data_IF_416715260461
#
_entry.id   IF_416715260461
#
_cell.length_a   1.000
_cell.length_b   1.000
_cell.length_c   1.000
_cell.angle_alpha   90.00
_cell.angle_beta   90.00
_cell.angle_gamma   90.00
#
_symmetry.space_group_name_H-M   'P 1'
#
loop_
_entity.id
_entity.type
_entity.pdbx_description
1 polymer ?
#
# COMPACT_ATOMS: atom_id res chain seq x y z
N UNK A 1 -41.77 -36.25 -17.09
CA UNK A 1 -40.98 -37.08 -18.21
C UNK A 1 -39.91 -36.31 -17.79
N UNK A 2 -39.10 -37.01 -16.84
CA UNK A 2 -37.30 -37.96 -17.08
C UNK A 2 -36.60 -36.52 -17.05
N UNK A 3 -35.56 -37.06 -15.93
CA UNK A 3 -34.97 -38.13 -15.39
C UNK A 3 -33.87 -37.97 -14.00
N UNK A 4 -34.11 -38.68 -13.13
CA UNK A 4 -32.94 -38.55 -11.88
C UNK A 4 -31.65 -38.89 -12.08
N UNK A 5 -30.65 -38.69 -11.95
CA UNK A 5 -29.08 -38.75 -12.65
C UNK A 5 -29.06 -39.24 -10.81
N UNK A 6 -29.10 -40.54 -10.11
CA UNK A 6 -29.01 -40.66 -9.28
C UNK A 6 -27.20 -41.44 -9.10
N UNK A 7 -25.95 -40.56 -9.09
CA UNK A 7 -24.54 -40.83 -8.81
C UNK A 7 -24.64 -41.50 -7.39
N UNK A 8 -24.70 -43.09 -7.36
CA UNK A 8 -24.21 -43.41 -6.40
C UNK A 8 -22.71 -43.87 -6.47
N UNK A 9 -22.20 -43.27 -5.19
CA UNK A 9 -20.48 -43.56 -4.93
C UNK A 9 -19.93 -44.48 -3.79
N UNK A 10 -19.36 -45.24 -4.24
CA UNK A 10 -19.02 -46.65 -3.80
C UNK A 10 -18.53 -46.59 -2.37
N UNK A 11 -19.29 -46.85 -1.31
CA UNK A 11 -18.38 -47.14 0.12
C UNK A 11 -17.49 -48.51 0.34
N UNK A 12 -16.60 -48.00 -0.42
CA UNK A 12 -15.07 -49.00 -0.15
C UNK A 12 -14.86 -49.21 1.45
N UNK A 13 -15.55 -50.20 1.84
CA UNK A 13 -15.32 -51.03 3.43
C UNK A 13 -13.62 -50.93 3.01
N UNK A 14 -13.14 -50.21 4.16
CA UNK A 14 -11.46 -50.39 5.11
C UNK A 14 -11.80 -50.70 6.31
N UNK A 15 -12.60 -51.83 6.24
CA UNK A 15 -12.70 -52.45 7.85
C UNK A 15 -11.80 -53.95 7.99
N UNK A 16 -10.44 -54.55 7.39
CA UNK A 16 -10.53 -55.83 7.32
C UNK A 16 -9.13 -55.83 7.58
N UNK A 17 -8.09 -54.46 7.76
CA UNK A 17 -6.50 -54.62 7.46
C UNK A 17 -5.94 -54.93 8.86
N UNK A 18 -6.77 -54.61 10.04
CA UNK A 18 -6.28 -54.18 11.68
C UNK A 18 -5.45 -55.49 12.43
N UNK A 19 -6.19 -56.58 11.88
CA UNK A 19 -5.51 -58.03 12.44
C UNK A 19 -4.52 -58.67 12.38
N UNK A 20 -3.33 -57.75 11.39
CA UNK A 20 -2.52 -58.36 11.01
C UNK A 20 -0.71 -58.42 11.16
N UNK A 21 -1.28 -57.38 12.38
CA UNK A 21 0.06 -56.61 12.75
C UNK A 21 0.40 -56.44 14.39
N UNK A 22 0.06 -57.82 14.95
CA UNK A 22 -0.18 -57.34 16.39
C UNK A 22 1.13 -58.74 17.02
N UNK A 23 2.09 -59.09 15.66
CA UNK A 23 3.23 -60.23 15.90
C UNK A 23 4.65 -58.81 16.23
N UNK A 24 5.73 -58.85 17.00
CA UNK A 24 6.63 -58.19 17.19
C UNK A 24 7.24 -56.96 16.35
N UNK A 25 6.47 -55.80 17.06
CA UNK A 25 6.90 -54.42 17.12
C UNK A 25 7.95 -54.22 18.01
N UNK A 26 8.99 -54.14 17.74
CA UNK A 26 9.80 -53.84 19.13
C UNK A 26 9.80 -52.32 19.78
N UNK A 27 9.66 -52.57 21.09
CA UNK A 27 9.25 -51.42 21.66
C UNK A 27 10.19 -49.80 21.77
N UNK A 28 11.06 -50.50 20.64
CA UNK A 28 12.00 -49.13 20.26
C UNK A 28 11.26 -48.34 19.13
N UNK A 29 10.36 -49.58 18.27
CA UNK A 29 9.88 -49.10 16.95
C UNK A 29 9.21 -47.79 17.49
N UNK A 30 7.58 -48.36 18.62
CA UNK A 30 7.18 -47.87 18.87
C UNK A 30 7.24 -46.40 19.58
N UNK A 31 8.51 -46.26 20.19
CA UNK A 31 9.16 -44.53 20.81
C UNK A 31 9.43 -43.76 19.77
N UNK A 32 10.16 -44.79 18.90
CA UNK A 32 10.35 -43.82 17.98
C UNK A 32 9.59 -43.04 16.94
N UNK A 33 8.29 -43.77 16.54
CA UNK A 33 7.47 -43.38 15.67
C UNK A 33 6.47 -42.58 17.06
N UNK A 34 6.36 -42.42 18.17
CA UNK A 34 5.88 -41.66 18.90
C UNK A 34 6.28 -39.57 18.81
N UNK A 35 8.24 -40.08 19.47
CA UNK A 35 8.75 -38.85 18.87
C UNK A 35 8.53 -37.85 17.35
N UNK A 36 8.45 -39.10 16.31
CA UNK A 36 8.50 -38.33 15.42
C UNK A 36 7.00 -38.08 15.10
N UNK A 37 5.86 -38.41 15.74
CA UNK A 37 4.47 -38.18 15.72
C UNK A 37 4.90 -36.65 16.25
N UNK A 38 5.22 -36.34 17.37
CA UNK A 38 5.01 -35.35 18.93
C UNK A 38 5.91 -34.21 17.83
N UNK A 39 6.88 -34.13 16.82
CA UNK A 39 8.05 -33.37 16.38
C UNK A 39 6.61 -33.00 14.73
N UNK A 40 6.14 -33.89 14.17
CA UNK A 40 5.08 -33.42 13.03
C UNK A 40 3.79 -32.13 13.67
N UNK A 41 3.75 -32.09 14.53
CA UNK A 41 2.82 -31.08 15.08
C UNK A 41 3.26 -30.02 15.22
N UNK A 42 4.37 -29.71 15.38
CA UNK A 42 4.67 -28.51 15.78
C UNK A 42 3.86 -27.61 14.41
N UNK A 43 2.56 -27.26 14.46
CA UNK A 43 1.93 -26.56 13.04
C UNK A 43 2.85 -25.08 14.00
N UNK A 44 3.74 -24.02 12.71
CA UNK A 44 4.07 -23.18 13.28
C UNK A 44 3.26 -22.08 13.82
N UNK A 45 2.99 -21.91 15.10
CA UNK A 45 1.91 -20.61 15.62
C UNK A 45 2.78 -19.48 14.86
N UNK A 46 1.62 -19.41 13.80
CA UNK A 46 2.41 -17.78 13.18
C UNK A 46 1.59 -16.79 13.66
N UNK A 47 2.09 -16.18 14.60
CA UNK A 47 1.60 -15.06 15.49
C UNK A 47 2.02 -13.87 14.83
N UNK A 48 0.56 -13.56 14.12
CA UNK A 48 0.69 -12.11 13.11
C UNK A 48 0.13 -11.24 14.39
N UNK A 49 1.20 -10.09 14.75
CA UNK A 49 1.03 -8.79 15.57
C UNK A 49 0.69 -7.76 14.31
N UNK A 50 -0.61 -7.53 14.77
CA UNK A 50 -1.48 -6.52 13.87
C UNK A 50 -1.24 -5.41 14.75
N UNK A 51 -0.98 -4.45 14.19
CA UNK A 51 -1.25 -2.74 14.39
C UNK A 51 -2.18 -2.17 14.29
N UNK A 52 -3.71 -1.70 15.47
CA UNK A 52 -4.96 -1.40 15.15
C UNK A 52 -4.89 0.20 15.25
N UNK A 53 -5.18 0.88 14.35
CA UNK A 53 -5.30 2.47 14.36
C UNK A 53 -6.33 2.92 15.20
N UNK A 54 -7.21 3.07 15.87
CA UNK A 54 -8.81 3.40 16.20
C UNK A 54 -8.70 5.20 15.85
N UNK A 55 -10.20 5.63 15.36
CA UNK A 55 -10.51 6.68 15.14
C UNK A 55 -10.13 7.60 15.84
N UNK A 56 -9.82 7.44 17.26
CA UNK A 56 -9.02 8.75 17.95
C UNK A 56 -7.53 8.83 17.81
N UNK A 57 -6.89 7.79 16.89
CA UNK A 57 -5.64 7.75 16.67
C UNK A 57 -4.87 7.17 17.66
N UNK A 58 -5.28 5.87 18.54
CA UNK A 58 -4.41 5.26 18.81
C UNK A 58 -4.36 4.33 18.84
N UNK A 59 -3.16 3.88 19.17
CA UNK A 59 -1.98 2.60 18.33
C UNK A 59 -2.10 1.16 19.71
N UNK A 60 -3.22 0.60 19.49
CA UNK A 60 -3.15 -1.06 19.75
C UNK A 60 -2.28 -2.18 19.03
N UNK A 61 -1.61 -3.10 19.84
CA UNK A 61 -1.07 -3.90 19.07
C UNK A 61 -1.75 -5.41 19.31
N UNK A 62 -2.26 -6.21 18.67
CA UNK A 62 -2.86 -7.57 18.82
C UNK A 62 -2.61 -8.78 18.55
N UNK A 63 -3.11 -9.88 18.70
CA UNK A 63 -2.28 -11.34 17.97
C UNK A 63 -3.52 -11.43 16.78
N UNK A 64 -4.52 -10.35 16.84
CA UNK A 64 -5.73 -10.73 15.53
C UNK A 64 -5.70 -9.49 15.23
N UNK A 65 -6.80 -9.60 13.77
CA UNK A 65 -7.04 -8.54 13.10
C UNK A 65 -8.08 -7.12 13.57
N UNK A 66 -7.41 -6.35 13.36
CA UNK A 66 -8.38 -5.09 14.28
C UNK A 66 -9.92 -5.00 13.99
N UNK A 67 -10.83 -4.62 14.04
CA UNK A 67 -12.28 -4.51 13.99
C UNK A 67 -12.22 -3.21 12.66
N UNK A 68 -13.08 -3.65 12.08
CA UNK A 68 -13.28 -3.31 10.34
C UNK A 68 -13.75 -1.77 10.48
N UNK A 69 -13.42 -1.03 11.25
CA UNK A 69 -13.62 0.51 11.58
C UNK A 69 -12.00 1.09 11.86
N UNK A 70 -10.93 0.04 12.09
CA UNK A 70 -9.83 0.27 12.37
C UNK A 70 -8.64 0.64 11.48
N UNK A 71 -7.86 1.64 11.35
CA UNK A 71 -6.74 1.25 10.41
C UNK A 71 -5.63 0.52 10.50
N UNK A 72 -5.92 -0.74 9.97
CA UNK A 72 -4.65 -2.04 10.38
C UNK A 72 -3.41 -1.46 9.32
N UNK A 73 -2.11 -1.78 10.56
CA UNK A 73 -1.13 -2.01 9.64
C UNK A 73 -0.38 -2.82 9.54
N UNK A 74 -0.26 -3.59 9.04
CA UNK A 74 0.63 -5.02 9.00
C UNK A 74 2.30 -4.40 9.71
N UNK A 75 3.10 -5.08 10.32
CA UNK A 75 4.29 -5.05 11.20
C UNK A 75 5.05 -6.41 10.59
N UNK A 76 4.33 -7.69 10.44
CA UNK A 76 5.14 -8.75 10.21
C UNK A 76 4.93 -9.64 8.96
N UNK A 77 6.14 -10.40 8.53
CA UNK A 77 5.75 -10.74 7.05
C UNK A 77 5.31 -12.18 7.04
N UNK A 78 4.87 -12.63 8.27
CA UNK A 78 4.33 -13.61 8.51
C UNK A 78 2.46 -13.89 8.73
N UNK A 79 2.21 -13.10 8.74
CA UNK A 79 0.82 -12.47 9.35
C UNK A 79 -0.40 -12.68 8.13
N UNK A 80 -0.68 -13.73 7.47
CA UNK A 80 -1.86 -14.26 6.66
C UNK A 80 -2.60 -12.73 6.04
N UNK A 81 -3.13 -12.41 4.94
CA UNK A 81 -3.56 -11.46 4.50
C UNK A 81 -5.12 -11.36 5.16
N UNK A 82 -5.51 -9.77 5.79
CA UNK A 82 -7.04 -9.86 6.21
C UNK A 82 -7.93 -10.41 5.35
N UNK A 83 -8.71 -11.66 6.26
CA UNK A 83 -9.06 -12.39 5.28
C UNK A 83 -10.52 -11.69 5.18
N UNK A 84 -10.50 -11.42 3.61
CA UNK A 84 -11.66 -10.70 2.94
C UNK A 84 -11.05 -9.68 2.00
N UNK A 85 -9.80 -9.25 1.46
CA UNK A 85 -9.88 -7.95 0.59
C UNK A 85 -9.17 -9.31 -0.62
N UNK A 86 -10.17 -9.09 -1.83
CA UNK A 86 -9.63 -9.76 -2.90
C UNK A 86 -8.99 -8.67 -4.05
N UNK A 87 -8.06 -8.67 -3.81
CA UNK A 87 -6.80 -7.80 -4.54
C UNK A 87 -6.59 -8.44 -5.89
N UNK A 88 -7.46 -9.14 -6.53
CA UNK A 88 -6.74 -9.93 -7.45
C UNK A 88 -6.95 -9.02 -8.77
N UNK A 89 -8.56 -8.09 -8.66
CA UNK A 89 -8.89 -7.15 -9.45
C UNK A 89 -7.82 -5.68 -9.31
N UNK A 90 -7.08 -5.38 -8.49
CA UNK A 90 -6.72 -4.66 -8.41
C UNK A 90 -5.20 -4.92 -9.05
N UNK A 91 -4.47 -6.06 -8.95
CA UNK A 91 -3.55 -6.61 -9.13
C UNK A 91 -3.35 -6.75 -10.88
N UNK A 92 -4.75 -7.34 -11.47
CA UNK A 92 -4.55 -7.05 -13.05
C UNK A 92 -4.87 -5.48 -13.34
N UNK A 93 -5.61 -4.81 -12.52
CA UNK A 93 -5.32 -3.28 -12.93
C UNK A 93 -4.24 -2.76 -12.81
N UNK A 94 -3.64 -3.16 -11.91
CA UNK A 94 -2.00 -2.28 -11.51
C UNK A 94 -0.87 -2.72 -12.80
N UNK A 95 -1.35 -4.03 -13.24
CA UNK A 95 -0.56 -4.37 -14.47
C UNK A 95 -0.71 -3.53 -15.87
N UNK A 96 -1.82 -3.78 -16.01
CA UNK A 96 -2.06 -2.71 -16.96
C UNK A 96 -1.60 -1.49 -17.23
N UNK A 97 -1.68 -0.71 -16.34
CA UNK A 97 -1.68 0.79 -16.02
C UNK A 97 -0.11 0.40 -15.86
N UNK A 98 0.64 -0.15 -15.07
CA UNK A 98 2.05 -0.12 -15.24
C UNK A 98 2.75 -0.30 -16.64
N UNK A 99 2.03 -1.19 -17.71
CA UNK A 99 2.65 -1.50 -19.24
C UNK A 99 2.68 -0.08 -19.70
N UNK A 100 0.77 0.22 -19.55
CA UNK A 100 0.30 1.28 -19.84
C UNK A 100 1.25 2.72 -20.16
N UNK A 101 1.84 2.90 -18.56
CA UNK A 101 2.72 4.23 -18.15
C UNK A 101 4.08 3.58 -18.65
N UNK A 102 4.50 2.90 -18.90
CA UNK A 102 5.82 2.32 -19.50
C UNK A 102 6.22 2.40 -20.92
N UNK A 103 4.79 2.74 -21.42
CA UNK A 103 4.50 2.40 -22.92
C UNK A 103 4.35 4.32 -23.46
N UNK A 104 4.45 5.09 -22.50
CA UNK A 104 4.71 6.24 -22.45
C UNK A 104 3.12 7.12 -22.55
N UNK A 105 2.09 6.43 -22.23
CA UNK A 105 0.84 7.34 -21.98
C UNK A 105 0.37 8.12 -20.31
N UNK A 106 0.16 9.11 -20.70
CA UNK A 106 0.10 10.31 -19.22
C UNK A 106 -0.98 9.45 -18.71
N UNK A 107 -1.14 9.75 -17.14
CA UNK A 107 -2.12 9.52 -16.15
C UNK A 107 -3.60 10.06 -16.79
N UNK A 108 -3.42 11.28 -17.29
CA UNK A 108 -4.61 11.82 -18.06
C UNK A 108 -5.22 10.82 -19.40
N UNK A 109 -4.79 10.84 -20.01
CA UNK A 109 -5.31 9.92 -21.08
C UNK A 109 -5.57 8.41 -20.69
N UNK A 110 -4.85 7.60 -19.62
CA UNK A 110 -5.64 6.57 -18.66
C UNK A 110 -6.95 6.52 -18.37
N UNK A 111 -6.53 7.95 -17.68
CA UNK A 111 -7.84 8.18 -17.08
C UNK A 111 -9.55 8.28 -17.84
N UNK A 112 -9.07 9.36 -19.34
CA UNK A 112 -9.27 9.34 -20.18
C UNK A 112 -10.13 7.99 -21.05
N UNK A 113 -9.87 6.84 -21.16
CA UNK A 113 -9.62 6.16 -21.56
C UNK A 113 -10.52 5.10 -20.44
N UNK A 114 -10.60 5.35 -19.35
CA UNK A 114 -12.01 4.92 -18.31
C UNK A 114 -12.90 5.76 -18.23
N UNK A 115 -13.46 7.08 -19.20
CA UNK A 115 -14.22 7.60 -19.28
C UNK A 115 -14.07 8.77 -18.28
N UNK A 116 -13.10 9.14 -18.01
CA UNK A 116 -12.80 10.71 -17.00
C UNK A 116 -12.35 10.22 -15.63
N UNK A 117 -11.96 11.10 -14.91
CA UNK A 117 -11.59 10.85 -13.68
C UNK A 117 -12.72 10.47 -12.78
N UNK A 118 -14.19 11.23 -12.88
CA UNK A 118 -15.72 11.49 -12.32
C UNK A 118 -16.34 9.46 -12.32
N UNK A 119 -16.00 8.96 -13.59
CA UNK A 119 -16.51 7.30 -13.91
C UNK A 119 -15.51 6.47 -12.90
N UNK A 120 -14.77 7.35 -12.32
CA UNK A 120 -13.99 6.24 -11.62
C UNK A 120 -13.77 6.07 -10.05
N UNK A 121 -13.90 5.04 -9.45
CA UNK A 121 -13.80 5.12 -7.86
C UNK A 121 -12.96 6.04 -7.52
N UNK A 122 -13.01 6.06 -6.30
CA UNK A 122 -11.35 6.97 -5.36
C UNK A 122 -10.40 5.77 -5.31
N UNK A 123 -11.04 4.65 -4.79
CA UNK A 123 -9.89 3.47 -5.00
C UNK A 123 -9.14 3.22 -6.34
N UNK A 124 -9.77 3.08 -7.35
CA UNK A 124 -9.71 3.18 -9.34
C UNK A 124 -8.39 4.46 -8.88
N UNK A 125 -8.61 5.40 -8.55
CA UNK A 125 -8.30 6.87 -8.52
C UNK A 125 -6.84 6.54 -8.03
N UNK A 126 -7.02 6.37 -6.29
CA UNK A 126 -5.97 6.06 -5.63
C UNK A 126 -5.00 5.25 -6.33
N UNK A 127 -5.13 4.06 -6.54
CA UNK A 127 -4.26 3.02 -7.60
C UNK A 127 -3.48 3.55 -8.49
N UNK A 128 -4.31 3.83 -9.47
CA UNK A 128 -3.47 4.70 -10.36
C UNK A 128 -2.11 5.80 -10.29
N UNK A 129 -3.40 6.54 -9.48
CA UNK A 129 -1.77 7.77 -9.31
C UNK A 129 -0.78 6.91 -8.44
N UNK A 130 -1.01 5.69 -7.88
CA UNK A 130 0.17 5.06 -6.96
C UNK A 130 0.77 4.50 -8.18
N UNK A 131 0.80 4.42 -8.50
CA UNK A 131 1.78 3.50 -10.24
C UNK A 131 2.37 4.95 -10.72
N UNK A 132 1.39 5.96 -10.88
CA UNK A 132 2.24 7.09 -11.97
C UNK A 132 3.15 7.68 -11.14
N UNK A 133 2.97 7.58 -9.78
CA UNK A 133 4.35 8.23 -8.88
C UNK A 133 5.57 7.65 -9.03
N UNK A 134 5.86 6.64 -10.34
CA UNK A 134 6.87 5.56 -10.37
C UNK A 134 7.41 6.35 -11.96
N UNK A 135 6.56 6.87 -12.70
CA UNK A 135 6.56 7.38 -14.03
C UNK A 135 8.33 7.95 -13.68
N UNK A 136 8.66 8.02 -14.97
CA UNK A 136 10.15 8.04 -14.85
C UNK A 136 11.36 7.78 -14.13
N UNK A 137 10.85 6.72 -13.59
CA UNK A 137 11.87 5.89 -12.67
C UNK A 137 11.96 4.24 -13.60
N UNK A 138 12.94 4.44 -14.14
CA UNK A 138 13.19 3.08 -14.72
C UNK A 138 13.81 2.22 -14.67
N UNK A 139 13.87 1.87 -12.76
CA UNK A 139 14.75 0.86 -12.03
C UNK A 139 13.43 -0.05 -11.51
N UNK A 140 12.28 0.47 -11.16
CA UNK A 140 11.60 -0.28 -11.20
C UNK A 140 10.84 -0.63 -12.25
N UNK A 141 10.82 -2.52 -12.61
CA UNK A 141 9.99 -3.22 -13.44
C UNK A 141 8.21 -3.11 -13.10
N UNK A 142 7.35 -3.43 -14.21
CA UNK A 142 5.76 -3.50 -14.25
C UNK A 142 5.45 -4.55 -13.44
N UNK A 143 6.40 -5.52 -13.17
CA UNK A 143 5.81 -6.65 -12.20
C UNK A 143 6.12 -6.05 -10.48
N UNK A 144 7.45 -5.60 -10.32
CA UNK A 144 7.32 -4.76 -9.23
C UNK A 144 6.56 -3.91 -8.79
N UNK A 145 6.18 -2.99 -9.64
CA UNK A 145 5.03 -1.81 -9.34
C UNK A 145 3.61 -2.76 -9.02
N UNK A 146 3.22 -3.29 -10.07
CA UNK A 146 2.57 -4.41 -9.87
C UNK A 146 2.33 -4.76 -8.08
N UNK A 147 2.97 -6.15 -7.85
CA UNK A 147 3.57 -6.20 -6.67
C UNK A 147 3.17 -5.40 -5.54
N UNK A 148 3.69 -3.97 -5.54
CA UNK A 148 3.76 -3.15 -4.43
C UNK A 148 2.21 -2.66 -4.19
N UNK A 149 1.78 -2.28 -5.38
CA UNK A 149 0.41 -1.82 -5.24
C UNK A 149 -0.50 -2.99 -4.80
N UNK A 150 -0.55 -4.10 -5.54
CA UNK A 150 -1.33 -5.17 -4.48
C UNK A 150 -0.97 -5.11 -2.76
N UNK A 151 -0.06 -5.31 -2.74
CA UNK A 151 0.62 -5.01 -1.62
C UNK A 151 -0.47 -4.17 -0.54
N UNK A 152 -0.22 -2.79 -1.15
CA UNK A 152 -1.04 -1.91 -0.80
C UNK A 152 -2.25 -1.83 -0.93
N UNK A 153 -3.19 -2.59 -2.11
CA UNK A 153 -4.39 -3.03 -2.15
C UNK A 153 -4.93 -4.04 -0.40
N UNK A 154 -3.94 -5.20 -0.16
CA UNK A 154 -4.64 -6.09 0.91
C UNK A 154 -4.25 -5.21 1.92
N UNK A 155 -3.74 -4.12 2.55
CA UNK A 155 -3.92 -3.34 3.69
C UNK A 155 -4.43 -2.35 3.85
N UNK A 156 -5.66 -2.39 2.82
CA UNK A 156 -6.86 -1.11 2.52
C UNK A 156 -5.92 0.54 2.24
N UNK A 157 -5.04 0.23 1.80
CA UNK A 157 -4.38 1.39 1.27
C UNK A 157 -4.91 2.49 0.62
N UNK A 158 -6.00 1.83 -0.26
CA UNK A 158 -7.22 2.61 -1.47
C UNK A 158 -8.16 2.97 -0.96
N UNK A 159 -8.67 2.71 -0.04
CA UNK A 159 -10.24 2.63 0.85
C UNK A 159 -10.61 1.08 1.40
N UNK A 160 -11.90 1.50 1.70
CA UNK A 160 -12.76 0.13 2.49
C UNK A 160 -13.20 -0.95 2.07
N UNK A 161 -13.33 -0.50 0.38
CA UNK A 161 -14.41 -1.55 -0.08
C UNK A 161 -13.34 -2.15 -1.41
N UNK A 162 -12.13 -2.71 -1.31
CA UNK A 162 -11.54 -3.47 -2.71
C UNK A 162 -12.10 -4.68 -2.92
N UNK A 163 -13.40 -4.99 -2.54
CA UNK A 163 -13.86 -6.20 -3.02
C UNK A 163 -15.05 -6.08 -3.89
N UNK A 164 -15.58 -5.04 -4.01
CA UNK A 164 -16.58 -4.85 -5.34
C UNK A 164 -15.88 -4.52 -6.43
N UNK A 165 -16.40 -5.43 -7.34
CA UNK A 165 -15.89 -4.82 -8.60
C UNK A 165 -16.20 -3.93 -9.03
N UNK A 166 -17.33 -3.06 -8.46
CA UNK A 166 -18.04 -1.75 -9.30
C UNK A 166 -16.87 -1.20 -8.67
N UNK A 167 -15.58 -0.61 -7.79
CA UNK A 167 -14.74 -0.27 -7.23
C UNK A 167 -13.88 0.26 -8.38
N UNK A 168 -13.99 -0.92 -9.54
CA UNK A 168 -13.16 -0.21 -10.35
C UNK A 168 -13.47 -0.18 -11.80
N UNK A 169 -12.53 0.22 -12.95
CA UNK A 169 -13.30 0.88 -14.73
C UNK A 169 -14.49 -0.35 -14.75
N UNK A 170 -15.44 0.16 -15.52
CA UNK A 170 -16.00 -0.85 -16.22
C UNK A 170 -15.78 -1.78 -17.17
N UNK A 171 -15.03 -0.93 -17.90
CA UNK A 171 -14.65 -1.42 -19.21
C UNK A 171 -13.63 -2.58 -18.95
N UNK A 172 -12.83 -1.63 -17.98
CA UNK A 172 -11.57 -2.68 -17.94
C UNK A 172 -12.27 -4.36 -16.97
N UNK A 173 -13.16 -4.24 -16.49
CA UNK A 173 -14.18 -4.84 -15.75
C UNK A 173 -14.54 -6.12 -16.91
N UNK A 174 -14.93 -5.75 -17.60
CA UNK A 174 -15.94 -6.11 -19.08
C UNK A 174 -15.16 -7.12 -19.91
N UNK A 175 -13.46 -6.19 -20.11
CA UNK A 175 -12.36 -6.46 -20.73
C UNK A 175 -11.88 -7.91 -20.34
N UNK A 176 -12.11 -8.15 -18.75
CA UNK A 176 -11.83 -9.41 -17.91
C UNK A 176 -12.56 -10.59 -18.08
N UNK A 177 -13.69 -10.28 -18.98
CA UNK A 177 -14.97 -11.12 -18.31
C UNK A 177 -16.08 -10.99 -17.67
N UNK A 178 -16.07 -10.10 -16.75
CA UNK A 178 -16.95 -9.46 -15.61
C UNK A 178 -16.36 -9.73 -14.43
N UNK A 179 -17.66 -9.93 -13.59
CA UNK A 179 -16.85 -9.66 -12.08
C UNK A 179 -16.43 -11.48 -12.07
N UNK A 180 -17.41 -12.31 -11.87
CA UNK A 180 -16.94 -13.57 -12.25
C UNK A 180 -15.41 -13.88 -12.20
N UNK A 181 -15.00 -13.92 -13.30
CA UNK A 181 -14.44 -14.19 -14.32
C UNK A 181 -12.27 -13.01 -13.68
N UNK A 182 -13.23 -11.97 -13.01
CA UNK A 182 -11.97 -11.09 -12.74
C UNK A 182 -11.44 -11.33 -11.20
N UNK A 183 -12.17 -11.97 -10.57
CA UNK A 183 -11.86 -12.89 -9.34
C UNK A 183 -11.26 -14.49 -9.22
N UNK A 184 -11.38 -14.77 -10.37
CA UNK A 184 -11.11 -15.99 -11.11
C UNK A 184 -9.53 -15.89 -10.55
N UNK A 185 -9.20 -17.48 -9.81
CA UNK A 185 -7.78 -17.39 -9.96
C UNK A 185 -7.07 -17.41 -10.96
N UNK A 186 -5.48 -16.72 -11.14
CA UNK A 186 -4.90 -16.87 -12.08
C UNK A 186 -3.96 -17.96 -12.07
N UNK A 187 -4.67 -18.78 -12.33
CA UNK A 187 -4.16 -20.18 -12.55
C UNK A 187 -4.45 -20.57 -14.27
N UNK A 188 -4.81 -19.80 -15.23
CA UNK A 188 -4.79 -19.03 -16.59
C UNK A 188 -3.29 -18.96 -16.47
N UNK A 189 -2.22 -20.01 -16.97
CA UNK A 189 -1.23 -19.39 -17.61
C UNK A 189 -1.59 -18.48 -18.41
N UNK A 190 -1.37 -17.05 -18.92
CA UNK A 190 -1.81 -16.27 -19.84
C UNK A 190 -1.79 -16.33 -21.02
N UNK A 191 -2.02 -17.29 -21.73
CA UNK A 191 -1.72 -17.68 -23.28
C UNK A 191 -1.69 -16.00 -23.45
N UNK A 192 -0.74 -15.72 -23.77
CA UNK A 192 -0.55 -14.56 -24.46
C UNK A 192 -0.87 -14.17 -25.80
N UNK A 193 -2.31 -13.76 -26.10
CA UNK A 193 -2.97 -13.67 -27.16
C UNK A 193 -2.06 -13.40 -27.81
N UNK A 194 -1.43 -14.39 -28.66
CA UNK A 194 -0.53 -14.08 -30.21
C UNK A 194 -1.61 -12.93 -30.86
N UNK A 195 -1.29 -11.82 -30.59
CA UNK A 195 -2.22 -10.53 -31.45
C UNK A 195 -0.88 -10.48 -32.50
N UNK A 196 -1.08 -11.18 -33.34
CA UNK A 196 -0.18 -10.61 -34.20
C UNK A 196 0.48 -8.76 -34.25
N UNK A 197 1.62 -9.03 -33.85
CA UNK A 197 2.18 -8.13 -33.70
C UNK A 197 1.99 -7.25 -35.30
N UNK A 198 1.61 -5.52 -35.28
CA UNK A 198 1.40 -4.99 -36.35
C UNK A 198 2.55 -4.92 -36.78
N UNK A 199 2.83 -4.91 -37.85
CA UNK A 199 4.05 -4.92 -39.08
C UNK A 199 3.89 -3.29 -39.22
N UNK A 200 3.73 -2.24 -38.67
CA UNK A 200 3.80 -1.01 -38.65
C UNK A 200 5.06 -0.76 -38.74
N UNK A 201 5.92 -0.51 -39.41
CA UNK A 201 7.40 0.02 -39.52
C UNK A 201 7.39 1.03 -38.59
N UNK A 202 8.68 1.41 -37.39
CA UNK A 202 8.75 2.10 -36.72
C UNK A 202 9.24 3.06 -37.85
N UNK A 203 8.40 4.98 -37.81
CA UNK A 203 9.05 5.70 -38.60
C UNK A 203 10.22 6.15 -38.30
N UNK A 204 11.59 5.44 -39.37
CA UNK A 204 13.04 6.14 -38.98
C UNK A 204 13.20 7.32 -38.95
N UNK A 205 13.01 7.37 -37.21
CA UNK A 205 13.55 8.97 -37.04
C UNK A 205 15.29 9.45 -37.32
N UNK A 206 15.15 10.10 -38.75
CA UNK A 206 16.07 10.89 -39.20
C UNK A 206 17.11 11.29 -38.21
N UNK A 207 18.19 10.59 -38.08
CA UNK A 207 18.85 11.37 -36.94
C UNK A 207 20.03 12.23 -37.09
N UNK A 208 19.91 12.94 -38.25
CA UNK A 208 20.56 14.38 -38.57
C UNK A 208 20.22 15.57 -37.89
N UNK A 209 21.63 15.99 -37.17
CA UNK A 209 21.74 17.07 -36.76
C UNK A 209 20.94 17.42 -35.55
N UNK A 210 21.60 17.49 -34.32
CA UNK A 210 21.41 18.05 -32.82
C UNK A 210 23.04 18.04 -32.85
N UNK A 211 23.28 19.72 -33.24
CA UNK A 211 24.73 20.15 -32.61
C UNK A 211 24.75 20.22 -31.06
N UNK A 212 25.36 20.12 -30.74
CA UNK A 212 25.54 20.30 -29.45
C UNK A 212 26.08 21.56 -28.80
N UNK A 213 25.35 22.21 -27.91
CA UNK A 213 25.97 23.81 -27.76
C UNK A 213 27.03 23.75 -26.54
N UNK A 214 28.30 24.38 -26.73
CA UNK A 214 29.02 24.40 -25.81
C UNK A 214 28.85 24.53 -24.71
N UNK A 215 29.64 23.75 -23.79
CA UNK A 215 29.37 24.18 -22.03
C UNK A 215 30.28 25.13 -21.75
N UNK A 216 29.55 26.69 -21.85
CA UNK A 216 29.49 27.93 -21.13
C UNK A 216 30.02 28.46 -20.05
N UNK A 217 31.17 28.17 -19.27
CA UNK A 217 31.36 29.05 -18.04
C UNK A 217 30.55 28.56 -16.62
N UNK A 218 31.20 28.77 -15.91
CA UNK A 218 30.67 28.70 -14.82
C UNK A 218 30.07 30.20 -13.88
N UNK A 219 28.96 29.89 -13.58
CA UNK A 219 28.46 31.75 -12.65
C UNK A 219 29.00 31.21 -11.23
N UNK A 220 29.17 32.34 -10.92
CA UNK A 220 29.61 32.19 -9.23
C UNK A 220 28.37 32.84 -8.13
N UNK A 221 28.17 31.94 -7.18
CA UNK A 221 27.18 31.93 -6.64
C UNK A 221 26.91 33.10 -5.83
N UNK A 222 25.57 33.78 -5.65
CA UNK A 222 24.88 34.73 -5.51
C UNK A 222 25.07 34.76 -3.89
N UNK A 223 25.38 35.20 -3.16
CA UNK A 223 24.76 35.31 -1.67
C UNK A 223 23.64 35.73 -1.50
N UNK A 224 22.36 34.62 -1.02
CA UNK A 224 21.35 35.00 -0.27
C UNK A 224 21.33 35.72 0.79
N UNK A 225 21.20 37.16 1.39
CA UNK A 225 20.84 37.32 2.45
C UNK A 225 19.41 37.34 2.79
N UNK A 226 18.89 36.57 4.10
CA UNK A 226 17.56 36.57 4.15
C UNK A 226 16.98 37.60 4.99
N UNK A 227 16.37 38.69 5.24
CA UNK A 227 16.04 39.99 6.00
C UNK A 227 15.50 39.16 7.16
N UNK A 228 15.19 39.59 8.34
CA UNK A 228 14.57 38.91 9.47
C UNK A 228 13.21 39.81 9.17
N UNK A 229 12.06 38.84 9.28
CA UNK A 229 10.82 40.03 9.60
C UNK A 229 10.63 40.52 10.57
N UNK A 230 9.91 41.50 10.78
CA UNK A 230 10.06 41.99 12.14
C UNK A 230 8.35 41.92 12.61
N UNK A 231 8.26 41.58 13.83
CA UNK A 231 7.29 41.03 14.68
C UNK A 231 6.75 42.41 15.00
N UNK A 232 4.85 42.56 14.58
CA UNK A 232 4.28 43.29 14.96
C UNK A 232 4.16 43.66 16.20
N UNK A 233 4.42 44.92 16.84
CA UNK A 233 3.54 44.90 18.15
C UNK A 233 2.06 45.13 18.64
N UNK A 234 1.24 44.59 18.97
CA UNK A 234 -0.58 44.87 18.89
C UNK A 234 0.05 45.24 20.50
N UNK A 235 -0.96 46.75 20.54
CA UNK A 235 -1.14 47.09 22.12
C UNK A 235 -2.45 46.73 22.45
N UNK A 236 -1.78 46.87 23.93
CA UNK A 236 -2.71 46.86 25.10
C UNK A 236 -4.31 47.87 24.99
N UNK A 237 -5.25 47.03 26.00
CA UNK A 237 -6.77 47.86 26.48
C UNK A 237 -7.43 47.26 25.65
N UNK A 238 -9.24 46.29 26.26
CA UNK A 238 -9.62 46.57 27.47
C UNK A 238 -10.17 45.44 28.23
N UNK A 239 -10.66 45.94 29.56
CA UNK A 239 -11.16 44.61 30.51
C UNK A 239 -12.52 45.09 30.25
N UNK A 240 -13.47 43.67 30.44
CA UNK A 240 -14.67 43.21 31.46
C UNK A 240 -15.86 42.25 31.10
N UNK A 241 -15.83 41.85 31.98
CA UNK A 241 -17.21 40.49 31.43
C UNK A 241 -16.82 39.10 31.04
N UNK A 242 -17.31 38.20 30.97
CA UNK A 242 -17.53 37.14 32.29
C UNK A 242 -17.39 36.03 31.52
N UNK A 243 -16.94 34.57 32.30
CA UNK A 243 -16.73 33.18 31.90
C UNK A 243 -17.30 32.66 30.53
N UNK A 244 -17.33 33.77 29.19
CA UNK A 244 -16.94 32.99 27.97
C UNK A 244 -15.66 33.29 27.48
N UNK A 245 -14.98 34.02 28.18
CA UNK A 245 -13.56 34.72 27.45
C UNK A 245 -12.30 33.53 28.05
N UNK A 246 -12.67 32.48 28.32
CA UNK A 246 -11.99 31.51 29.01
C UNK A 246 -11.56 30.49 27.55
N UNK A 247 -12.63 29.58 27.30
CA UNK A 247 -12.71 28.96 25.96
C UNK A 247 -12.28 29.90 24.84
N UNK A 248 -12.01 30.86 24.25
CA UNK A 248 -11.67 31.54 23.32
C UNK A 248 -10.08 31.48 23.19
N UNK A 249 -9.77 31.66 24.62
CA UNK A 249 -8.35 31.98 24.90
C UNK A 249 -7.62 30.55 25.27
N UNK A 250 -8.38 29.10 25.24
CA UNK A 250 -7.63 28.01 25.08
C UNK A 250 -7.67 27.55 23.71
N UNK A 251 -8.26 27.81 23.07
CA UNK A 251 -8.61 27.72 21.62
C UNK A 251 -7.30 28.10 20.53
N UNK A 252 -6.87 29.99 21.08
CA UNK A 252 -5.91 30.51 20.43
C UNK A 252 -4.59 30.14 20.89
N UNK A 253 -4.53 29.81 22.18
CA UNK A 253 -3.32 29.25 22.60
C UNK A 253 -2.73 27.80 22.30
N UNK A 254 -3.94 26.53 22.16
CA UNK A 254 -3.76 25.36 20.97
C UNK A 254 -3.15 25.72 19.75
N UNK A 255 -4.17 26.79 19.38
CA UNK A 255 -3.93 27.08 17.67
C UNK A 255 -2.49 28.00 17.82
N UNK A 256 -2.04 28.71 18.28
CA UNK A 256 -0.70 29.36 18.48
C UNK A 256 0.19 27.88 18.89
N UNK A 257 0.24 27.35 19.54
CA UNK A 257 0.90 26.19 20.17
C UNK A 257 1.19 25.34 18.57
N UNK A 258 0.09 24.83 18.26
CA UNK A 258 0.34 24.07 16.66
C UNK A 258 1.01 25.16 15.56
N UNK A 259 0.90 25.87 15.27
CA UNK A 259 1.74 26.58 14.49
C UNK A 259 2.90 26.70 14.87
N UNK A 260 3.48 26.65 16.07
CA UNK A 260 4.89 26.80 16.00
C UNK A 260 5.61 25.46 15.86
N UNK A 261 4.55 24.44 16.09
CA UNK A 261 5.75 23.18 16.61
C UNK A 261 5.25 22.65 15.15
N UNK A 262 4.69 22.60 14.34
CA UNK A 262 4.62 22.38 12.94
C UNK A 262 5.87 23.34 11.96
N UNK A 263 6.07 24.96 12.16
CA UNK A 263 7.14 25.29 11.75
C UNK A 263 8.63 24.62 12.31
N UNK A 264 8.78 24.31 13.06
CA UNK A 264 10.11 23.82 13.58
C UNK A 264 10.09 22.03 13.35
N UNK A 265 8.65 21.28 12.90
CA UNK A 265 8.98 19.94 12.11
C UNK A 265 9.34 20.35 10.56
N UNK A 266 8.59 21.75 10.16
CA UNK A 266 9.27 21.60 8.66
C UNK A 266 10.50 22.02 8.44
N UNK A 267 11.11 23.02 9.69
CA UNK A 267 12.82 23.19 9.34
C UNK A 267 13.60 21.91 9.87
N UNK A 268 13.04 21.36 10.64
CA UNK A 268 14.05 19.79 10.85
C UNK A 268 14.18 18.90 9.78
N UNK A 269 12.64 18.92 8.82
CA UNK A 269 12.40 18.21 7.93
C UNK A 269 13.78 18.78 6.72
N UNK A 270 13.50 20.00 6.60
CA UNK A 270 14.53 20.85 5.46
C UNK A 270 16.03 20.51 5.70
N UNK A 271 16.04 20.53 7.06
CA UNK A 271 17.59 20.09 7.69
C UNK A 271 18.11 18.72 7.38
N UNK A 272 17.56 17.88 7.61
CA UNK A 272 17.08 16.50 7.19
C UNK A 272 17.67 16.23 5.51
N UNK A 273 16.87 16.74 5.37
CA UNK A 273 17.38 17.18 3.68
C UNK A 273 18.91 17.83 3.40
N UNK A 274 18.96 18.51 3.90
CA UNK A 274 20.82 19.32 3.86
C UNK A 274 21.37 18.53 4.50
N UNK A 275 21.32 17.94 5.26
CA UNK A 275 22.58 17.26 6.17
C UNK A 275 22.78 16.11 5.75
N UNK A 276 24.60 15.84 5.18
CA UNK A 276 25.15 14.97 4.65
C UNK A 276 25.63 13.87 5.37
N UNK A 277 26.11 14.28 7.16
CA UNK A 277 26.29 13.22 7.89
C UNK A 277 25.19 12.36 8.79
N UNK A 278 25.48 11.14 8.96
CA UNK A 278 24.55 10.09 9.62
C UNK A 278 24.15 10.32 10.97
N UNK A 279 25.74 10.73 11.43
CA UNK A 279 25.04 11.40 13.19
C UNK A 279 24.43 12.24 13.67
N UNK A 280 24.10 13.18 12.36
CA UNK A 280 23.85 14.55 12.46
C UNK A 280 22.31 13.87 12.06
N UNK A 281 21.58 13.20 11.59
CA UNK A 281 20.63 12.48 10.57
C UNK A 281 20.06 11.61 11.82
N UNK A 282 20.90 10.77 12.61
CA UNK A 282 19.90 10.31 14.03
C UNK A 282 19.56 11.79 14.80
N UNK A 283 20.52 12.55 15.01
CA UNK A 283 19.97 13.71 16.29
C UNK A 283 18.78 14.59 15.46
N UNK A 284 18.52 14.79 14.02
CA UNK A 284 17.72 15.04 13.47
C UNK A 284 16.14 14.67 13.74
N UNK A 285 16.80 12.79 13.47
CA UNK A 285 15.25 11.82 13.65
C UNK A 285 14.40 12.13 15.29
N UNK A 286 15.95 11.96 15.91
CA UNK A 286 15.13 11.84 18.02
C UNK A 286 14.48 13.16 18.16
N UNK A 287 15.14 14.50 17.35
CA UNK A 287 14.05 15.91 17.27
C UNK A 287 12.82 16.03 16.85
N UNK A 288 12.97 15.67 15.70
CA UNK A 288 11.60 15.12 15.30
C UNK A 288 10.53 14.02 15.81
N UNK A 289 10.65 12.89 16.43
CA UNK A 289 10.24 12.42 17.56
C UNK A 289 9.84 13.11 18.21
N UNK A 290 10.77 14.10 19.11
CA UNK A 290 10.38 14.72 20.50
C UNK A 290 9.40 15.71 19.76
N UNK A 291 9.57 16.83 18.64
CA UNK A 291 8.58 17.46 18.49
C UNK A 291 6.73 17.01 18.05
N UNK A 292 7.05 15.95 17.34
CA UNK A 292 5.40 15.24 17.38
C UNK A 292 5.22 14.32 18.92
N UNK A 293 6.28 14.35 19.82
CA UNK A 293 5.15 14.32 20.96
C UNK A 293 5.15 15.28 21.48
N UNK A 294 5.28 16.48 21.49
CA UNK A 294 4.98 17.94 22.07
C UNK A 294 3.53 18.30 21.34
N UNK A 295 3.63 17.70 19.89
CA UNK A 295 2.66 18.25 19.44
C UNK A 295 0.96 17.69 20.15
N UNK A 296 1.23 15.92 19.99
CA UNK A 296 0.33 15.67 20.69
C UNK A 296 -0.56 16.12 22.17
N UNK A 297 0.59 17.29 22.87
CA UNK A 297 0.58 18.11 23.88
C UNK A 297 -0.22 19.05 23.89
N UNK A 298 -0.95 20.09 22.66
CA UNK A 298 -0.63 21.38 22.62
C UNK A 298 -2.50 21.80 22.99
#
# INVERSE_FOLDING_TARGET
>A
MATDGFTRRSLCTAQSVWHWFHGQLSPVAFCLCLIAAAIAQTSSVEAAIYKCVDAAGNTTYTGYACEQDESTRRISKAATAVPGFDCRIAEKLAIDTARRMQAGETSATLYDSHGGMNSLSPLAIGLISYIYGFDGNTTASFSRIATLATERCRVGSFGNNPRSCDAYPRDFIESLGGCESAQGKIDQEVSVISGETPTSRPPTMNLDGYALPELGEANPAVPVTYAKPSTPSNGRQIRHADDAGAAVGISQARASCLSRLNESLEETVRQMRASQSVATQERLRDRQRQLKKQLSRC
#
